data_IF_945203672863
#
_entry.id   IF_945203672863
#
_cell.length_a   1.000
_cell.length_b   1.000
_cell.length_c   1.000
_cell.angle_alpha   90.00
_cell.angle_beta   90.00
_cell.angle_gamma   90.00
#
_symmetry.space_group_name_H-M   'P 1'
#
loop_
_entity.id
_entity.type
_entity.pdbx_description
1 polymer ?
#
# COMPACT_ATOMS: atom_id res chain seq x y z
N UNK A 1 22.20 1.39 13.67
CA UNK A 1 21.89 0.86 11.84
C UNK A 1 20.37 0.14 12.32
N UNK A 2 20.06 -0.09 13.30
CA UNK A 2 18.43 -0.88 13.15
C UNK A 2 17.45 0.18 13.01
N UNK A 3 17.43 1.14 13.45
CA UNK A 3 16.99 2.39 12.83
C UNK A 3 16.49 2.70 12.05
N UNK A 4 17.73 2.96 11.41
CA UNK A 4 17.94 3.76 10.04
C UNK A 4 17.28 2.59 9.17
N UNK A 5 17.53 1.92 9.14
CA UNK A 5 16.73 0.63 7.90
C UNK A 5 15.05 0.92 8.24
N UNK A 6 14.67 1.10 10.03
CA UNK A 6 13.33 1.34 10.12
C UNK A 6 12.44 2.09 9.49
N UNK A 7 13.38 3.24 9.59
CA UNK A 7 12.91 4.49 8.61
C UNK A 7 13.07 4.61 7.31
N UNK A 8 13.61 3.62 6.46
CA UNK A 8 14.34 3.74 5.18
C UNK A 8 12.83 2.63 4.52
N UNK A 9 12.64 1.55 5.80
CA UNK A 9 11.26 0.77 5.43
C UNK A 9 10.15 1.66 5.55
N UNK A 10 10.17 2.24 6.92
CA UNK A 10 8.43 2.94 6.56
C UNK A 10 8.45 4.25 5.55
N UNK A 11 9.34 4.69 5.27
CA UNK A 11 9.21 5.41 4.30
C UNK A 11 8.93 5.23 2.85
N UNK A 12 9.21 3.89 2.77
CA UNK A 12 8.96 2.77 1.11
C UNK A 12 7.75 1.92 1.82
N UNK A 13 7.41 1.87 2.66
CA UNK A 13 6.17 1.37 3.00
C UNK A 13 4.82 2.24 2.50
N UNK A 14 5.17 3.66 2.90
CA UNK A 14 4.02 4.57 2.89
C UNK A 14 4.14 5.29 1.27
N UNK A 15 4.90 5.02 0.60
CA UNK A 15 5.07 5.50 -1.05
C UNK A 15 4.61 5.00 -1.49
N UNK A 16 4.95 2.89 -1.13
CA UNK A 16 3.46 1.82 -1.96
C UNK A 16 2.66 1.90 -1.46
N UNK A 17 2.26 2.11 -0.18
CA UNK A 17 0.30 2.01 -0.34
C UNK A 17 -0.25 3.24 0.21
N UNK A 18 0.41 4.31 0.28
CA UNK A 18 0.13 5.28 -0.69
C UNK A 18 -0.34 5.57 -2.62
N UNK A 19 0.86 4.85 -2.93
CA UNK A 19 0.39 4.61 -4.64
C UNK A 19 -1.07 3.45 -4.86
N UNK A 20 -0.60 2.49 -4.27
CA UNK A 20 -1.46 2.01 -4.28
C UNK A 20 -3.34 2.05 -4.04
N UNK A 21 -3.49 2.91 -2.88
CA UNK A 21 -4.70 3.57 -2.51
C UNK A 21 -4.80 4.91 -3.75
N UNK A 22 -3.99 5.47 -3.90
CA UNK A 22 -4.45 6.45 -5.32
C UNK A 22 -4.83 5.61 -6.29
N UNK A 23 -3.87 4.82 -7.21
CA UNK A 23 -3.88 4.37 -8.36
C UNK A 23 -4.30 2.66 -8.26
N UNK A 24 -4.80 2.11 -7.81
CA UNK A 24 -4.84 0.66 -7.38
C UNK A 24 -5.10 -0.06 -8.93
N UNK A 25 -5.44 0.37 -9.94
CA UNK A 25 -5.84 -0.81 -11.37
C UNK A 25 -3.85 -0.40 -11.82
N UNK A 26 -3.51 0.49 -11.99
CA UNK A 26 -1.92 0.56 -12.15
C UNK A 26 -0.77 -0.51 -11.44
N UNK A 27 -1.45 -0.22 -9.87
CA UNK A 27 -0.51 -0.92 -9.28
C UNK A 27 -0.88 -2.50 -9.43
N UNK A 28 -2.04 -2.55 -9.84
CA UNK A 28 -2.55 -4.21 -9.88
C UNK A 28 -1.57 -4.82 -11.67
N UNK A 29 -1.91 -3.92 -12.26
CA UNK A 29 -1.28 -4.21 -13.84
C UNK A 29 0.00 -4.45 -13.48
N UNK A 30 0.48 -3.82 -12.43
CA UNK A 30 2.08 -3.91 -12.21
C UNK A 30 2.50 -5.26 -11.80
N UNK A 31 1.73 -5.32 -10.23
CA UNK A 31 2.26 -6.31 -9.41
C UNK A 31 1.29 -7.87 -9.47
N UNK A 32 0.23 -7.60 -10.17
CA UNK A 32 -0.85 -9.12 -9.99
C UNK A 32 -1.06 -9.52 -11.69
N UNK A 33 -0.96 -8.68 -12.63
CA UNK A 33 -1.13 -9.20 -14.13
C UNK A 33 -0.58 -10.81 -14.45
N UNK A 34 0.69 -10.48 -14.09
CA UNK A 34 1.66 -11.68 -14.28
C UNK A 34 0.46 -13.15 -13.84
N UNK A 35 0.03 -12.77 -12.66
CA UNK A 35 -0.79 -14.37 -12.19
C UNK A 35 -2.17 -14.25 -12.33
N UNK A 36 -2.56 -13.52 -12.98
CA UNK A 36 -3.97 -13.22 -13.40
C UNK A 36 -4.30 -14.14 -14.59
N UNK A 37 -5.59 -15.07 -14.78
CA UNK A 37 -5.90 -15.51 -15.75
C UNK A 37 -7.10 -14.45 -16.18
N UNK A 38 -7.73 -13.31 -15.59
CA UNK A 38 -8.72 -12.49 -15.52
C UNK A 38 -8.75 -11.26 -14.96
N UNK A 39 -9.48 -10.07 -15.78
CA UNK A 39 -9.37 -9.20 -14.88
C UNK A 39 -10.50 -8.88 -13.87
N UNK A 40 -9.71 -8.18 -12.73
CA UNK A 40 -10.65 -8.20 -11.44
C UNK A 40 -11.27 -7.29 -11.56
N UNK A 41 -13.07 -7.70 -10.54
CA UNK A 41 -13.33 -6.65 -11.38
C UNK A 41 -13.89 -5.00 -10.38
N UNK A 42 -14.67 -3.81 -10.29
CA UNK A 42 -14.20 -3.19 -9.69
C UNK A 42 -14.48 -3.14 -8.11
N UNK A 43 -15.05 -3.84 -7.69
CA UNK A 43 -15.50 -4.32 -6.10
C UNK A 43 -14.03 -4.48 -5.48
N UNK A 44 -13.02 -5.47 -6.42
CA UNK A 44 -11.57 -6.26 -5.94
C UNK A 44 -10.88 -4.85 -5.64
N UNK A 45 -10.54 -3.63 -6.75
CA UNK A 45 -9.90 -2.70 -6.92
C UNK A 45 -10.33 -1.74 -5.74
N UNK A 46 -12.00 -1.52 -5.46
CA UNK A 46 -11.73 -0.95 -4.24
C UNK A 46 -12.22 -1.23 -3.03
N UNK A 47 -11.94 -2.42 -2.43
CA UNK A 47 -11.42 -3.09 -1.51
C UNK A 47 -9.79 -3.07 -1.51
N UNK A 48 -9.03 -3.29 -2.35
CA UNK A 48 -7.87 -3.33 -2.47
C UNK A 48 -7.01 -1.74 -2.29
N UNK A 49 -8.19 -1.01 -2.77
CA UNK A 49 -7.77 0.50 -2.38
C UNK A 49 -8.25 0.77 -0.94
N UNK A 50 -8.94 -0.08 -0.22
CA UNK A 50 -9.40 0.64 1.25
C UNK A 50 -8.28 0.12 2.17
N UNK A 51 -8.12 -1.39 1.56
CA UNK A 51 -6.50 -2.12 2.43
C UNK A 51 -5.70 -0.89 2.31
N UNK A 52 -4.91 -0.60 1.16
CA UNK A 52 -3.93 0.14 1.18
C UNK A 52 -4.40 1.67 1.82
N UNK A 53 -5.62 1.95 2.24
CA UNK A 53 -5.72 3.56 3.06
C UNK A 53 -5.25 2.61 4.42
N UNK A 54 -6.04 1.32 4.93
CA UNK A 54 -5.78 1.14 6.51
C UNK A 54 -3.88 1.00 6.20
N UNK A 55 -3.74 0.28 5.73
CA UNK A 55 -2.05 0.22 5.66
C UNK A 55 -1.35 1.59 5.49
N UNK A 56 -1.96 2.11 5.16
CA UNK A 56 -0.91 3.39 5.38
C UNK A 56 -1.40 4.34 6.43
N UNK A 57 -2.45 4.09 7.03
CA UNK A 57 -2.90 5.39 8.01
C UNK A 57 -2.83 4.48 9.15
N UNK A 58 -2.69 3.03 9.70
CA UNK A 58 -2.65 2.59 10.87
C UNK A 58 -1.14 2.37 11.07
N UNK A 59 -0.15 2.38 10.36
CA UNK A 59 1.06 2.64 10.94
C UNK A 59 1.61 4.32 11.06
N UNK A 60 0.59 4.96 10.20
CA UNK A 60 1.12 6.31 10.32
C UNK A 60 0.44 7.01 11.60
N UNK A 61 -0.95 6.70 11.99
CA UNK A 61 -0.94 7.54 13.41
C UNK A 61 -0.19 6.47 14.19
N UNK A 62 0.05 5.40 14.39
CA UNK A 62 0.99 4.95 15.72
C UNK A 62 2.52 5.55 15.57
N UNK A 63 3.06 5.78 14.42
CA UNK A 63 4.20 6.23 14.61
C UNK A 63 3.86 7.85 15.07
N UNK A 64 2.65 8.56 14.72
CA UNK A 64 2.32 10.07 15.26
C UNK A 64 2.16 10.20 16.49
N UNK A 65 1.96 8.63 17.73
CA UNK A 65 1.76 8.85 18.67
C UNK A 65 2.79 8.61 19.75
N UNK A 66 3.59 8.00 19.45
CA UNK A 66 5.26 7.53 19.88
C UNK A 66 6.34 9.67 19.48
N UNK A 67 5.84 10.14 18.73
CA UNK A 67 6.56 11.65 18.28
C UNK A 67 5.88 12.69 19.63
#
# INVERSE_FOLDING_TARGET
MAAVFGILFYIFWFVITGYIALKPRSAWEILGKWQARRYPSRHYFMMMRLFAVFAFFGPLIWFLTQL
#
